data_IF_729612676712
#
_entry.id   IF_729612676712
#
_cell.length_a   1.000
_cell.length_b   1.000
_cell.length_c   1.000
_cell.angle_alpha   90.00
_cell.angle_beta   90.00
_cell.angle_gamma   90.00
#
_symmetry.space_group_name_H-M   'P 1'
#
loop_
_entity.id
_entity.type
_entity.pdbx_description
1 polymer ?
#
# COMPACT_ATOMS: atom_id res chain seq x y z
N UNK A 1 -16.14 16.30 5.01
CA UNK A 1 -15.14 17.38 5.12
C UNK A 1 -13.15 16.50 5.09
N UNK A 2 -13.03 16.02 5.80
CA UNK A 2 -11.88 15.17 5.72
C UNK A 2 -11.28 14.75 4.58
N UNK A 3 -12.49 13.39 3.82
CA UNK A 3 -12.30 13.00 2.79
C UNK A 3 -11.88 13.98 1.50
N UNK A 4 -12.98 15.12 1.82
CA UNK A 4 -13.21 16.18 0.82
C UNK A 4 -11.54 16.85 0.36
N UNK A 5 -11.24 17.13 1.48
CA UNK A 5 -9.30 17.76 2.02
C UNK A 5 -8.30 16.68 1.07
N UNK A 6 -8.62 15.79 1.68
CA UNK A 6 -7.61 14.48 0.91
C UNK A 6 -7.80 14.20 -0.51
N UNK A 7 -8.98 14.49 -0.88
CA UNK A 7 -9.16 14.36 -2.31
C UNK A 7 -8.83 16.20 -3.17
N UNK A 8 -8.78 17.01 -2.29
CA UNK A 8 -8.18 18.38 -2.77
C UNK A 8 -6.98 18.10 -3.18
N UNK A 9 -5.73 17.45 -1.84
CA UNK A 9 -4.60 17.57 -2.42
C UNK A 9 -4.14 16.49 -2.70
N UNK A 10 -4.32 14.94 -3.15
CA UNK A 10 -3.85 13.68 -3.06
C UNK A 10 -4.35 13.86 -4.63
N UNK A 11 -5.51 14.05 -5.13
CA UNK A 11 -5.81 14.05 -6.88
C UNK A 11 -6.28 15.11 -7.29
N UNK A 12 -6.60 16.01 -7.03
CA UNK A 12 -6.95 17.62 -7.87
C UNK A 12 -5.53 18.26 -7.77
N UNK A 13 -4.71 18.35 -6.55
CA UNK A 13 -3.57 19.10 -6.09
C UNK A 13 -3.83 20.22 -5.82
N UNK A 14 -4.73 21.18 -5.82
CA UNK A 14 -5.28 22.56 -5.46
C UNK A 14 -6.22 21.97 -4.38
N UNK A 15 -5.76 22.97 -2.90
CA UNK A 15 -6.55 22.56 -1.89
C UNK A 15 -6.85 23.59 -1.13
N UNK A 16 -7.98 23.49 -0.25
CA UNK A 16 -8.03 24.88 0.71
C UNK A 16 -7.10 25.05 1.73
N UNK A 17 -6.61 25.12 1.85
CA UNK A 17 -5.01 25.74 3.61
C UNK A 17 -5.99 26.13 4.53
N UNK A 18 -6.46 26.67 4.59
CA UNK A 18 -7.77 26.86 6.12
C UNK A 18 -9.27 26.83 6.27
N UNK A 19 -9.69 25.75 5.84
CA UNK A 19 -11.31 25.14 5.70
C UNK A 19 -11.79 25.37 7.53
N UNK A 20 -11.40 26.12 7.78
CA UNK A 20 -12.07 26.90 9.36
C UNK A 20 -12.92 26.88 9.59
N UNK A 21 -14.15 26.34 10.53
CA UNK A 21 -15.21 25.95 10.54
C UNK A 21 -16.48 27.71 9.81
N UNK A 22 -16.29 28.61 9.95
CA UNK A 22 -16.68 30.20 9.06
C UNK A 22 -16.36 29.59 7.75
N UNK A 23 -16.00 29.01 7.27
CA UNK A 23 -15.86 28.57 5.26
C UNK A 23 -16.33 27.51 5.23
N UNK A 24 -17.20 26.75 6.40
CA UNK A 24 -17.50 25.65 6.07
C UNK A 24 -19.51 25.39 6.59
N UNK A 25 -19.85 24.93 5.83
CA UNK A 25 -21.65 24.90 5.56
C UNK A 25 -21.94 23.38 5.83
N UNK A 26 -22.54 22.92 6.51
CA UNK A 26 -23.45 21.29 6.33
C UNK A 26 -24.72 21.92 5.53
N UNK A 27 -24.64 21.42 4.27
CA UNK A 27 -26.07 21.62 3.91
C UNK A 27 -27.45 21.07 3.80
N UNK A 28 -28.73 21.35 3.94
CA UNK A 28 -29.51 20.54 4.62
C UNK A 28 -29.82 18.78 4.40
N UNK A 29 -29.33 18.79 2.90
CA UNK A 29 -29.34 17.63 1.69
C UNK A 29 -28.00 17.01 2.27
N UNK A 30 -27.01 17.10 3.61
CA UNK A 30 -26.07 16.41 3.82
C UNK A 30 -24.98 16.63 2.96
N UNK A 31 -24.76 17.65 2.34
CA UNK A 31 -23.19 18.01 1.99
C UNK A 31 -22.59 18.70 2.86
N UNK A 32 -21.22 19.41 2.21
CA UNK A 32 -20.55 20.34 2.71
C UNK A 32 -20.52 21.64 1.57
N UNK A 33 -20.77 22.90 1.97
CA UNK A 33 -20.47 23.86 1.49
C UNK A 33 -19.72 24.58 1.84
N UNK A 34 -18.51 24.93 0.67
CA UNK A 34 -17.34 26.21 0.75
C UNK A 34 -17.72 27.38 0.62
N UNK A 35 -17.31 28.29 1.56
CA UNK A 35 -18.15 29.30 1.62
C UNK A 35 -16.84 30.93 1.10
N UNK A 36 -15.76 30.38 1.25
CA UNK A 36 -14.43 31.56 1.06
C UNK A 36 -13.17 30.17 0.06
N UNK A 37 -12.70 30.82 -0.74
CA UNK A 37 -11.36 29.75 -1.06
C UNK A 37 -10.84 31.07 -1.65
N UNK A 38 -10.63 32.44 -0.53
CA UNK A 38 -9.04 33.09 -0.43
C UNK A 38 -8.26 32.76 0.36
N UNK A 39 -8.24 31.42 0.57
CA UNK A 39 -6.41 30.55 1.03
C UNK A 39 -6.90 29.29 0.13
N UNK A 40 -6.14 29.03 -0.93
CA UNK A 40 -6.54 27.66 -1.64
C UNK A 40 -4.71 27.90 -2.06
N UNK A 41 -4.11 26.79 -2.38
CA UNK A 41 -2.85 26.50 -2.65
C UNK A 41 -2.99 25.37 -3.57
N UNK A 42 -1.59 24.71 -4.29
CA UNK A 42 -1.35 23.84 -5.37
C UNK A 42 -0.13 23.10 -4.90
N UNK A 43 -0.05 21.67 -5.06
CA UNK A 43 1.24 20.74 -5.10
C UNK A 43 1.15 20.17 -6.21
N UNK A 44 2.51 20.17 -6.54
CA UNK A 44 3.22 19.82 -7.92
C UNK A 44 2.68 18.07 -7.97
N UNK A 45 2.66 17.49 -9.36
CA UNK A 45 1.88 16.19 -9.34
C UNK A 45 3.24 14.93 -8.30
N UNK A 46 4.72 15.25 -8.61
CA UNK A 46 5.44 14.75 -7.94
C UNK A 46 5.65 14.55 -6.33
N UNK A 47 5.31 16.01 -6.11
CA UNK A 47 5.01 16.22 -4.61
C UNK A 47 3.98 15.20 -3.92
N UNK A 48 3.01 15.05 -4.56
CA UNK A 48 1.79 14.34 -4.06
C UNK A 48 1.79 13.02 -4.10
N UNK A 49 2.93 12.38 -4.98
CA UNK A 49 3.37 10.98 -4.98
C UNK A 49 3.93 10.64 -3.99
N UNK A 50 5.54 11.44 -3.54
CA UNK A 50 5.82 11.20 -2.73
C UNK A 50 5.47 11.57 -0.91
N UNK A 51 4.16 12.27 -0.76
CA UNK A 51 3.22 12.76 0.24
C UNK A 51 2.80 11.57 0.02
N UNK A 52 2.27 10.72 -1.19
CA UNK A 52 1.33 9.34 -0.24
C UNK A 52 2.31 8.09 -0.01
N UNK A 53 3.79 8.28 -1.11
CA UNK A 53 4.39 7.15 -0.41
C UNK A 53 5.26 7.41 1.16
N UNK A 54 5.10 7.97 1.67
CA UNK A 54 5.28 8.68 3.03
C UNK A 54 4.30 7.80 4.31
N UNK A 55 3.12 7.91 3.79
CA UNK A 55 2.02 7.98 4.43
C UNK A 55 2.14 6.22 4.41
N UNK A 56 2.06 5.51 3.25
CA UNK A 56 2.32 3.88 2.99
C UNK A 56 3.75 3.59 3.88
N UNK A 57 4.55 4.10 3.86
CA UNK A 57 5.77 4.10 4.64
C UNK A 57 5.34 3.80 6.49
N UNK A 58 4.75 5.02 6.54
CA UNK A 58 4.30 5.10 7.91
C UNK A 58 3.27 4.39 8.58
N UNK A 59 2.71 3.36 7.29
CA UNK A 59 1.39 2.30 7.66
C UNK A 59 2.21 1.23 7.71
N UNK A 60 3.25 0.86 7.18
CA UNK A 60 4.21 -0.69 6.69
C UNK A 60 4.80 -0.57 7.75
N UNK A 61 5.13 0.73 8.71
CA UNK A 61 6.36 0.52 9.58
C UNK A 61 7.59 0.30 9.15
N UNK A 62 7.78 1.34 7.68
CA UNK A 62 8.89 0.95 6.99
C UNK A 62 9.35 3.01 7.29
N UNK A 63 10.56 2.82 8.98
CA UNK A 63 10.62 3.89 9.25
C UNK A 63 12.01 4.23 8.19
N UNK A 64 12.70 3.39 7.82
CA UNK A 64 14.18 3.52 6.71
C UNK A 64 13.56 4.16 5.29
N UNK A 65 12.15 3.66 4.66
CA UNK A 65 11.60 4.42 3.51
C UNK A 65 11.66 6.06 4.02
N UNK A 66 10.84 6.23 5.29
CA UNK A 66 9.79 7.30 5.24
C UNK A 66 11.17 8.30 5.50
N UNK A 67 12.66 7.96 6.02
CA UNK A 67 13.52 8.41 6.50
C UNK A 67 14.09 9.28 5.11
N UNK A 68 14.21 8.66 4.08
CA UNK A 68 14.53 8.38 2.56
C UNK A 68 13.40 9.43 1.95
N UNK A 69 12.27 9.26 2.65
CA UNK A 69 11.05 10.52 1.97
C UNK A 69 11.42 11.62 1.96
N UNK A 70 11.54 11.93 2.64
CA UNK A 70 11.94 13.46 3.87
C UNK A 70 13.05 13.87 2.76
N UNK A 71 13.81 13.11 1.94
CA UNK A 71 15.24 13.53 1.07
C UNK A 71 14.29 13.86 -0.10
N UNK A 72 13.30 13.41 -0.80
CA UNK A 72 12.76 12.83 -1.76
C UNK A 72 11.34 14.22 -1.81
N UNK A 73 11.34 14.61 -0.70
CA UNK A 73 10.74 15.47 -0.71
C UNK A 73 11.09 17.15 -0.26
N UNK A 74 12.38 16.71 -0.46
CA UNK A 74 13.05 18.37 -0.51
C UNK A 74 12.96 18.98 1.61
N UNK A 75 12.65 18.41 1.98
CA UNK A 75 12.61 18.21 3.49
C UNK A 75 14.41 18.50 4.18
N UNK A 76 14.92 17.25 4.02
CA UNK A 76 16.50 17.25 4.17
C UNK A 76 17.17 17.44 2.73
N UNK A 77 18.66 17.94 2.86
CA UNK A 77 19.50 17.48 1.96
C UNK A 77 19.67 16.17 1.50
N UNK A 78 20.16 15.90 -0.01
CA UNK A 78 20.54 14.53 -0.32
C UNK A 78 21.71 13.91 0.83
N UNK A 79 22.48 14.78 1.22
CA UNK A 79 23.89 14.50 1.83
C UNK A 79 23.53 14.27 3.16
N UNK A 80 22.28 14.62 3.93
CA UNK A 80 21.78 14.11 5.27
C UNK A 80 21.64 12.75 5.87
N UNK A 81 22.63 12.18 6.44
CA UNK A 81 22.62 11.05 6.98
C UNK A 81 20.91 10.27 8.01
N UNK A 82 20.22 10.01 7.13
CA UNK A 82 19.25 9.99 7.20
C UNK A 82 18.99 8.49 8.42
N UNK A 83 19.66 7.68 8.97
CA UNK A 83 19.89 6.48 9.62
C UNK A 83 19.93 6.74 10.97
N UNK A 84 20.44 8.02 10.95
CA UNK A 84 20.25 8.78 12.89
C UNK A 84 18.30 9.46 12.91
N UNK A 85 17.70 8.97 11.61
CA UNK A 85 16.34 9.87 12.00
C UNK A 85 15.41 8.52 12.57
N UNK A 86 15.77 6.98 11.72
CA UNK A 86 15.10 6.35 11.90
C UNK A 86 14.24 5.61 13.39
N UNK A 87 15.32 6.17 14.27
CA UNK A 87 14.96 5.92 15.52
C UNK A 87 13.65 6.67 16.26
N UNK A 88 14.04 8.18 15.64
CA UNK A 88 13.16 9.35 15.66
C UNK A 88 12.03 9.05 15.69
N UNK A 89 11.81 8.22 14.06
CA UNK A 89 10.76 8.39 13.21
C UNK A 89 10.26 7.11 13.67
N UNK A 90 10.53 6.02 14.37
CA UNK A 90 10.07 4.89 15.19
C UNK A 90 9.61 5.49 16.38
N UNK A 91 9.24 5.85 17.40
CA UNK A 91 8.90 6.81 18.34
C UNK A 91 7.93 7.38 17.93
N UNK A 92 7.97 8.20 16.63
CA UNK A 92 6.89 9.24 16.58
C UNK A 92 5.47 8.65 15.59
N UNK A 93 5.85 7.48 15.36
CA UNK A 93 4.95 6.95 14.36
C UNK A 93 4.79 5.25 14.58
N UNK A 94 5.65 4.54 15.22
CA UNK A 94 5.78 3.10 15.96
C UNK A 94 4.26 2.55 16.52
N UNK A 95 3.76 4.02 17.24
CA UNK A 95 2.16 3.07 18.05
C UNK A 95 1.07 3.47 16.98
N UNK A 96 1.38 4.10 15.30
CA UNK A 96 0.77 4.18 14.56
C UNK A 96 -0.49 2.91 14.42
N UNK A 97 0.78 1.80 14.46
CA UNK A 97 -0.30 0.34 13.72
C UNK A 97 -0.66 -0.28 14.93
N UNK A 98 -0.01 -0.11 16.63
CA UNK A 98 -0.67 -0.98 17.70
C UNK A 98 -1.94 -0.24 18.22
N UNK A 99 -3.01 0.15 17.42
CA UNK A 99 -4.25 -0.09 17.65
C UNK A 99 -4.74 0.54 18.82
N UNK A 100 -4.03 2.21 19.52
CA UNK A 100 -5.27 2.31 20.12
C UNK A 100 -4.89 4.06 19.38
N UNK A 101 -5.54 4.30 18.49
CA UNK A 101 -5.25 5.07 17.56
C UNK A 101 -6.00 6.47 18.16
N UNK A 102 -6.64 6.46 19.27
CA UNK A 102 -7.40 7.52 19.92
C UNK A 102 -5.92 8.82 20.90
N UNK A 103 -4.90 8.05 20.15
CA UNK A 103 -3.85 9.02 20.35
C UNK A 103 -3.22 9.74 19.37
N UNK A 104 -3.44 9.46 18.80
CA UNK A 104 -2.50 9.75 16.89
C UNK A 104 -3.49 10.60 16.13
N UNK A 105 -2.70 11.71 16.30
CA UNK A 105 -3.58 12.81 15.90
C UNK A 105 -2.61 14.28 14.76
N UNK A 106 -2.64 14.89 14.19
CA UNK A 106 -2.40 15.95 13.72
C UNK A 106 -1.25 16.83 14.15
N UNK A 107 -1.98 17.50 14.90
CA UNK A 107 -1.50 18.44 16.37
C UNK A 107 -0.31 17.56 16.92
N UNK A 108 -0.62 16.29 17.48
CA UNK A 108 0.48 15.54 18.06
C UNK A 108 1.64 14.90 17.25
N UNK A 109 1.53 15.17 16.28
CA UNK A 109 2.52 14.53 15.14
C UNK A 109 3.38 15.86 15.04
N UNK A 110 2.98 17.21 14.67
CA UNK A 110 3.59 18.19 14.71
C UNK A 110 3.93 18.60 15.63
N UNK A 111 3.81 18.51 17.11
CA UNK A 111 4.53 18.77 18.28
C UNK A 111 5.54 17.43 18.50
N UNK A 112 5.41 16.02 18.09
CA UNK A 112 6.80 15.42 18.16
C UNK A 112 7.73 15.55 17.40
N UNK A 113 7.19 15.91 16.11
CA UNK A 113 8.27 16.26 14.76
C UNK A 113 8.84 17.42 15.13
N UNK A 114 8.16 18.73 15.85
CA UNK A 114 9.28 19.62 15.94
C UNK A 114 10.38 19.57 16.80
N UNK A 115 10.77 19.20 17.32
CA UNK A 115 11.97 18.89 18.42
C UNK A 115 13.10 18.48 17.04
N UNK A 116 12.69 18.00 15.61
CA UNK A 116 13.42 17.24 14.80
C UNK A 116 13.92 18.11 13.94
N UNK A 117 13.05 19.23 13.84
CA UNK A 117 13.38 20.51 13.16
C UNK A 117 14.65 21.16 13.76
N UNK A 118 14.95 21.34 14.84
CA UNK A 118 16.13 22.05 15.53
C UNK A 118 17.44 21.04 15.62
N UNK A 119 17.03 19.59 15.31
CA UNK A 119 18.08 18.59 15.86
C UNK A 119 19.04 18.35 14.13
N UNK A 120 18.26 18.52 13.12
CA UNK A 120 18.26 18.33 11.65
C UNK A 120 18.16 18.89 11.13
N UNK A 121 19.09 19.35 9.76
CA UNK A 121 18.58 20.26 8.76
C UNK A 121 17.60 20.68 8.08
N UNK A 122 16.22 20.27 8.41
CA UNK A 122 14.94 20.48 7.77
C UNK A 122 14.53 22.00 6.84
N UNK A 123 14.45 21.50 5.80
CA UNK A 123 14.09 22.79 5.19
C UNK A 123 12.47 22.25 4.58
N UNK A 124 11.33 23.12 5.10
CA UNK A 124 9.56 22.60 5.24
C UNK A 124 9.82 23.65 4.37
N UNK A 125 9.26 23.25 3.20
CA UNK A 125 9.09 24.04 1.78
C UNK A 125 7.56 24.55 2.38
N UNK A 126 6.95 25.94 2.04
CA UNK A 126 5.96 26.27 2.61
C UNK A 126 4.26 25.78 2.63
N UNK A 127 4.41 25.18 1.05
CA UNK A 127 3.23 24.29 0.92
C UNK A 127 2.68 23.48 2.00
N UNK A 128 3.69 22.63 2.46
CA UNK A 128 3.77 21.72 3.44
C UNK A 128 2.81 21.93 4.83
N UNK A 129 3.46 23.57 5.26
CA UNK A 129 2.87 23.99 6.37
C UNK A 129 1.17 24.65 6.45
N UNK A 130 0.97 24.64 5.09
CA UNK A 130 -0.57 24.53 4.89
C UNK A 130 -0.94 23.82 4.51
N UNK A 131 -0.64 22.66 4.77
CA UNK A 131 -1.46 21.09 4.39
C UNK A 131 -1.17 20.80 6.01
N UNK A 132 -0.54 20.80 6.69
CA UNK A 132 -0.36 20.56 8.25
C UNK A 132 -1.15 21.51 8.93
N UNK A 133 -1.38 22.59 8.37
CA UNK A 133 -2.34 23.79 9.07
C UNK A 133 -3.81 23.00 8.80
N UNK A 134 -4.46 22.96 7.39
CA UNK A 134 -5.46 22.15 7.19
C UNK A 134 -5.95 21.09 7.51
N UNK A 135 -5.11 20.16 7.58
CA UNK A 135 -5.49 19.09 8.43
C UNK A 135 -5.18 19.03 9.62
N UNK A 136 -4.59 19.74 10.59
CA UNK A 136 -4.77 20.36 11.86
C UNK A 136 -6.23 20.93 12.33
N UNK A 137 -6.82 21.91 11.24
CA UNK A 137 -7.75 22.59 11.32
C UNK A 137 -9.14 21.54 11.32
N UNK A 138 -9.54 20.45 10.43
CA UNK A 138 -10.34 19.80 10.06
C UNK A 138 -10.71 18.95 11.17
N UNK A 139 -9.34 18.20 11.44
CA UNK A 139 -9.07 17.17 12.87
C UNK A 139 -9.75 17.72 13.83
N UNK A 140 -9.38 19.38 14.48
CA UNK A 140 -10.25 19.89 15.94
C UNK A 140 -11.55 20.66 14.93
N UNK A 141 -12.17 20.28 13.83
CA UNK A 141 -13.45 20.38 13.77
C UNK A 141 -13.75 18.98 13.84
N UNK A 142 -13.35 17.59 13.12
CA UNK A 142 -13.66 16.54 13.39
C UNK A 142 -13.94 16.41 15.06
N UNK A 143 -13.25 16.42 15.79
CA UNK A 143 -12.83 16.07 16.98
C UNK A 143 -14.00 16.57 17.67
N UNK A 144 -14.52 18.03 17.71
CA UNK A 144 -15.51 18.51 18.35
C UNK A 144 -17.13 17.55 17.71
N UNK A 145 -17.14 17.24 16.61
CA UNK A 145 -18.05 16.32 16.62
C UNK A 145 -18.28 14.89 16.93
N UNK A 146 -17.30 14.38 16.97
CA UNK A 146 -17.08 12.92 17.04
C UNK A 146 -15.70 12.84 18.15
N UNK A 147 -15.23 12.95 19.75
CA UNK A 147 -14.51 12.80 20.33
C UNK A 147 -13.26 11.46 20.17
N UNK A 148 -14.22 10.57 19.50
CA UNK A 148 -13.29 9.51 19.08
C UNK A 148 -13.38 9.69 17.82
N UNK A 149 -12.98 10.33 16.93
CA UNK A 149 -12.40 10.80 15.80
C UNK A 149 -11.08 10.57 15.14
N UNK A 150 -10.51 9.60 14.08
CA UNK A 150 -9.23 9.01 14.18
C UNK A 150 -8.41 9.79 12.57
N UNK A 151 -7.99 10.62 12.55
CA UNK A 151 -7.84 10.91 11.47
C UNK A 151 -6.94 9.85 10.23
N UNK A 152 -6.20 9.02 11.01
CA UNK A 152 -5.33 7.91 10.22
C UNK A 152 -6.16 7.02 9.96
N UNK A 153 -7.49 6.96 10.81
CA UNK A 153 -8.53 5.84 9.82
C UNK A 153 -9.12 6.35 8.66
N UNK A 154 -9.05 7.52 8.72
CA UNK A 154 -9.92 8.15 7.53
C UNK A 154 -8.81 8.36 6.13
N UNK A 155 -7.77 8.47 6.65
CA UNK A 155 -6.44 8.70 6.18
C UNK A 155 -6.01 7.55 5.07
N UNK A 156 -5.82 6.81 5.69
CA UNK A 156 -4.85 5.50 4.95
C UNK A 156 -5.75 4.39 4.37
N UNK A 157 -7.23 4.28 4.52
CA UNK A 157 -7.68 3.83 3.15
C UNK A 157 -8.07 4.42 1.95
N UNK A 158 -7.90 5.55 1.94
CA UNK A 158 -7.90 6.66 0.66
C UNK A 158 -6.67 6.40 0.02
N UNK A 159 -5.57 6.41 0.98
CA UNK A 159 -4.13 6.36 0.10
C UNK A 159 -3.88 5.05 -0.49
N UNK A 160 -4.35 4.05 0.60
CA UNK A 160 -3.91 2.83 0.01
C UNK A 160 -4.90 2.01 -1.17
N UNK A 161 -6.23 3.11 -1.20
CA UNK A 161 -7.25 2.98 -2.67
C UNK A 161 -6.51 3.41 -3.75
N UNK A 162 -5.87 4.73 -3.29
CA UNK A 162 -5.22 5.36 -3.98
C UNK A 162 -4.11 4.92 -5.05
N UNK A 163 -3.41 4.53 -4.07
CA UNK A 163 -1.74 3.40 -4.36
C UNK A 163 -2.26 2.56 -5.75
N UNK A 164 -3.57 1.71 -5.00
CA UNK A 164 -3.78 0.69 -5.45
C UNK A 164 -4.13 0.62 -7.50
N UNK A 165 -5.16 1.25 -7.29
CA UNK A 165 -6.14 1.83 -8.05
C UNK A 165 -5.63 3.04 -9.44
N UNK A 166 -4.54 3.93 -8.81
CA UNK A 166 -3.96 4.91 -10.08
C UNK A 166 -3.38 4.28 -11.04
N UNK A 167 -3.53 4.92 -12.22
CA UNK A 167 -3.11 4.55 -13.66
C UNK A 167 -1.88 5.07 -13.47
N UNK A 168 -1.11 6.48 -13.13
CA UNK A 168 0.00 7.19 -13.31
C UNK A 168 1.20 6.39 -13.53
N UNK A 169 2.06 6.59 -14.30
CA UNK A 169 3.16 6.02 -14.46
C UNK A 169 4.04 6.10 -12.69
N UNK A 170 3.93 7.43 -12.14
CA UNK A 170 4.97 7.26 -10.91
C UNK A 170 3.77 6.65 -9.64
N UNK A 171 2.57 6.98 -9.26
CA UNK A 171 2.38 5.91 -8.28
C UNK A 171 2.56 4.23 -8.42
N UNK A 172 2.52 4.24 -9.85
CA UNK A 172 2.67 2.75 -10.15
C UNK A 172 4.40 1.95 -9.86
N UNK A 173 5.01 3.17 -9.99
CA UNK A 173 6.39 2.98 -9.80
C UNK A 173 6.29 2.82 -8.18
N UNK A 174 6.04 4.01 -7.68
CA UNK A 174 5.91 3.53 -5.93
C UNK A 174 5.13 2.16 -5.22
N UNK A 175 3.85 2.23 -6.19
CA UNK A 175 3.40 1.12 -5.70
C UNK A 175 4.53 -0.24 -6.03
N UNK A 176 5.50 -0.35 -7.09
CA UNK A 176 6.12 -1.72 -6.66
C UNK A 176 7.42 -1.67 -6.37
N UNK A 177 8.22 -0.59 -6.19
CA UNK A 177 8.89 -0.15 -5.37
C UNK A 177 8.21 -0.82 -3.34
N UNK A 178 7.24 -0.35 -3.53
CA UNK A 178 7.16 -0.45 -1.77
C UNK A 178 6.73 -2.23 -2.10
N UNK A 179 6.16 -2.86 -3.23
CA UNK A 179 5.71 -4.12 -2.61
C UNK A 179 6.68 -5.08 -3.46
N UNK A 180 7.64 -4.85 -3.84
CA UNK A 180 8.37 -5.56 -4.29
C UNK A 180 10.26 -4.93 -3.85
N UNK A 181 10.86 -5.70 -2.80
CA UNK A 181 12.12 -5.12 -2.55
C UNK A 181 13.13 -6.28 -2.13
N UNK A 182 14.14 -5.78 -2.59
CA UNK A 182 15.53 -7.14 -2.74
C UNK A 182 15.32 -8.66 -3.40
N UNK A 183 13.95 -8.42 -4.43
CA UNK A 183 14.08 -9.39 -5.78
C UNK A 183 12.78 -10.39 -4.62
N UNK A 184 12.22 -9.61 -4.08
CA UNK A 184 11.33 -10.63 -3.28
C UNK A 184 9.77 -9.99 -3.24
N UNK A 185 8.85 -10.56 -3.17
CA UNK A 185 7.47 -9.75 -3.14
C UNK A 185 7.41 -9.38 -1.76
N UNK A 186 6.82 -8.26 -1.01
CA UNK A 186 6.29 -8.00 0.12
C UNK A 186 4.65 -8.11 0.36
N UNK A 187 4.72 -9.28 0.84
CA UNK A 187 3.51 -10.03 0.96
C UNK A 187 2.90 -9.60 1.92
N UNK A 188 3.28 -9.09 3.20
CA UNK A 188 2.79 -8.26 4.10
C UNK A 188 2.21 -7.00 3.74
N UNK A 189 3.15 -6.21 2.64
CA UNK A 189 2.51 -4.90 2.37
C UNK A 189 1.45 -5.41 1.79
N UNK A 190 1.38 -5.84 0.77
CA UNK A 190 -0.43 -6.35 0.18
C UNK A 190 -1.23 -6.58 0.57
N UNK A 191 -1.21 -7.24 1.76
CA UNK A 191 -2.29 -7.75 2.89
C UNK A 191 -2.45 -6.89 3.65
N UNK A 192 -1.70 -5.63 3.92
CA UNK A 192 -1.91 -4.30 4.58
C UNK A 192 -2.65 -3.53 4.07
N UNK A 193 -1.89 -3.04 2.51
CA UNK A 193 -2.95 -2.48 1.63
C UNK A 193 -4.29 -2.92 1.15
N UNK A 194 -4.39 -4.36 0.88
CA UNK A 194 -5.82 -4.72 0.52
C UNK A 194 -6.75 -4.50 1.93
N UNK A 195 -6.12 -5.12 3.15
CA UNK A 195 -6.61 -5.19 4.25
C UNK A 195 -7.45 -3.29 4.75
N UNK A 196 -6.38 -2.71 4.46
CA UNK A 196 -7.17 -0.62 4.95
C UNK A 196 -7.99 -0.46 3.57
N UNK A 197 -8.04 -1.04 2.16
CA UNK A 197 -9.35 -0.93 1.17
C UNK A 197 -10.27 -1.19 1.79
N UNK A 198 -10.55 -2.41 2.51
CA UNK A 198 -11.62 -3.12 2.81
C UNK A 198 -12.29 -2.34 4.00
N UNK A 199 -12.04 -1.35 4.53
CA UNK A 199 -12.28 -0.79 5.66
C UNK A 199 -13.14 0.42 4.58
N UNK A 200 -12.72 0.86 3.25
CA UNK A 200 -13.14 2.00 3.03
C UNK A 200 -14.72 1.92 2.88
N UNK A 201 -15.26 2.66 2.83
CA UNK A 201 -17.26 2.82 2.19
C UNK A 201 -17.56 2.43 0.80
N UNK A 202 -15.99 2.70 -0.11
CA UNK A 202 -16.49 3.19 -1.34
C UNK A 202 -15.47 1.75 -2.17
N UNK A 203 -15.08 0.94 -1.12
CA UNK A 203 -14.62 -0.34 -1.51
C UNK A 203 -15.45 -1.23 -3.16
N UNK A 204 -14.71 -1.27 -4.67
CA UNK A 204 -14.87 -2.19 -5.65
C UNK A 204 -13.42 -3.03 -6.00
N UNK A 205 -13.70 -4.30 -5.26
CA UNK A 205 -12.64 -4.84 -5.76
C UNK A 205 -12.23 -5.24 -7.18
N UNK A 206 -13.78 -5.36 -7.91
CA UNK A 206 -13.21 -5.87 -9.26
C UNK A 206 -12.80 -4.69 -10.29
N UNK A 207 -12.73 -3.39 -9.82
CA UNK A 207 -12.12 -2.12 -9.97
C UNK A 207 -11.04 -2.58 -10.05
N UNK A 208 -10.49 -2.26 -8.59
CA UNK A 208 -8.59 -3.03 -8.06
C UNK A 208 -8.40 -4.09 -8.96
N UNK A 209 -8.79 -5.31 -9.07
CA UNK A 209 -8.62 -6.12 -9.64
C UNK A 209 -8.46 -6.16 -11.15
N UNK A 210 -9.14 -5.38 -12.17
CA UNK A 210 -9.02 -5.25 -13.41
C UNK A 210 -7.86 -4.03 -13.52
N UNK A 211 -7.86 -2.93 -13.12
CA UNK A 211 -6.50 -1.99 -12.42
C UNK A 211 -5.10 -2.71 -12.11
N UNK A 212 -4.93 -3.35 -11.05
CA UNK A 212 -3.87 -4.68 -10.82
C UNK A 212 -3.69 -5.70 -12.04
N UNK A 213 -4.48 -6.30 -12.60
CA UNK A 213 -4.15 -6.98 -13.84
C UNK A 213 -3.97 -6.19 -15.45
N UNK A 214 -4.57 -4.72 -15.24
CA UNK A 214 -3.83 -3.87 -16.53
C UNK A 214 -2.39 -3.38 -15.95
N UNK A 215 -2.01 -3.23 -14.89
CA UNK A 215 -0.55 -3.04 -14.33
C UNK A 215 -0.30 -3.87 -14.36
N UNK A 216 -0.06 -5.06 -14.36
CA UNK A 216 0.56 -6.76 -14.81
C UNK A 216 1.08 -6.62 -15.85
N UNK A 217 0.08 -6.26 -16.55
CA UNK A 217 0.01 -6.71 -18.25
C UNK A 217 1.02 -5.40 -18.85
N UNK A 218 1.07 -4.35 -18.19
CA UNK A 218 2.08 -3.48 -18.48
C UNK A 218 3.18 -3.39 -18.50
N UNK A 219 4.43 -2.69 -19.58
CA UNK A 219 5.86 -2.83 -19.58
C UNK A 219 6.40 -2.36 -18.22
N UNK A 220 5.53 -1.38 -17.52
CA UNK A 220 6.08 -1.30 -15.35
C UNK A 220 5.76 -2.39 -14.73
N UNK A 221 4.87 -3.52 -15.06
CA UNK A 221 5.09 -4.01 -14.03
C UNK A 221 5.08 -5.33 -14.26
N UNK A 222 6.02 -5.53 -15.62
CA UNK A 222 7.03 -6.34 -16.29
C UNK A 222 7.77 -7.34 -14.71
N UNK A 223 8.48 -6.21 -14.04
CA UNK A 223 9.11 -6.98 -12.86
C UNK A 223 8.03 -7.97 -11.71
N UNK A 224 7.41 -7.23 -11.76
CA UNK A 224 6.00 -7.35 -10.60
C UNK A 224 5.18 -8.68 -11.06
N UNK A 225 5.31 -8.86 -11.66
CA UNK A 225 4.42 -10.23 -12.84
C UNK A 225 5.34 -11.33 -12.87
N UNK A 226 6.62 -10.92 -13.26
CA UNK A 226 7.31 -12.21 -13.14
C UNK A 226 7.99 -12.82 -11.67
N UNK A 227 7.68 -12.05 -10.64
CA UNK A 227 8.14 -12.23 -9.35
C UNK A 227 6.86 -12.86 -9.16
N UNK A 228 5.72 -12.44 -9.90
CA UNK A 228 4.16 -13.34 -8.83
C UNK A 228 4.46 -14.30 -9.86
N UNK A 229 4.91 -14.82 -11.10
CA UNK A 229 4.81 -16.09 -11.87
C UNK A 229 5.90 -16.96 -11.10
N UNK A 230 6.57 -16.96 -10.81
CA UNK A 230 7.99 -17.53 -10.04
C UNK A 230 7.52 -17.64 -8.98
N UNK A 231 6.82 -17.14 -7.99
CA UNK A 231 6.21 -17.52 -6.58
C UNK A 231 5.25 -18.34 -6.71
N UNK A 232 4.10 -18.11 -7.76
CA UNK A 232 3.11 -19.35 -8.12
C UNK A 232 3.75 -20.19 -8.52
N UNK A 233 4.70 -20.97 -9.00
CA UNK A 233 4.98 -21.86 -9.80
C UNK A 233 6.15 -22.46 -8.42
N UNK A 234 6.84 -21.61 -7.71
CA UNK A 234 7.68 -22.28 -6.33
C UNK A 234 6.46 -22.42 -5.39
N UNK A 235 5.41 -21.98 -5.49
CA UNK A 235 4.27 -22.51 -4.52
C UNK A 235 3.42 -24.13 -4.77
N UNK A 236 3.22 -23.57 -6.14
CA UNK A 236 3.18 -24.96 -6.98
C UNK A 236 3.75 -26.21 -7.04
N UNK A 237 5.31 -26.30 -6.98
CA UNK A 237 6.23 -27.03 -7.21
C UNK A 237 6.18 -27.69 -5.32
N UNK A 238 5.90 -26.67 -4.20
CA UNK A 238 5.87 -27.17 -3.09
C UNK A 238 5.21 -27.74 -2.66
N UNK A 239 3.79 -27.46 -3.29
CA UNK A 239 2.56 -28.56 -3.21
C UNK A 239 2.29 -29.67 -3.29
N UNK A 240 3.27 -29.98 -4.74
CA UNK A 240 3.09 -31.34 -5.34
C UNK A 240 4.77 -31.69 -4.43
N UNK A 241 5.82 -31.52 -3.98
CA UNK A 241 6.75 -32.14 -2.91
C UNK A 241 5.71 -32.35 -1.90
N UNK A 242 4.84 -31.91 -1.54
CA UNK A 242 3.76 -32.31 0.18
C UNK A 242 3.14 -33.23 -0.21
N UNK A 243 2.15 -32.73 -1.18
CA UNK A 243 1.04 -34.49 -1.62
C UNK A 243 2.20 -35.63 -1.97
N UNK A 244 3.06 -35.71 -2.62
CA UNK A 244 4.12 -36.64 -2.93
C UNK A 244 4.45 -37.34 -1.84
N UNK A 245 5.22 -36.47 -0.51
CA UNK A 245 5.54 -36.44 0.50
C UNK A 245 4.59 -37.62 1.68
N UNK A 246 3.71 -37.34 1.21
CA UNK A 246 1.88 -37.31 2.25
C UNK A 246 1.84 -38.81 1.80
N UNK A 247 1.55 -39.10 0.46
CA UNK A 247 1.20 -40.26 -0.27
C UNK A 247 2.30 -41.42 0.21
N UNK A 248 3.52 -40.87 -0.60
CA UNK A 248 4.91 -41.98 -0.35
C UNK A 248 4.61 -42.42 0.89
N UNK A 249 4.89 -42.03 2.52
CA UNK A 249 4.47 -42.08 3.71
C UNK A 249 3.67 -43.19 3.91
N UNK A 250 2.02 -42.34 3.46
CA UNK A 250 0.78 -43.49 3.43
C UNK A 250 1.32 -44.76 2.75
N UNK A 251 1.59 -44.79 1.51
CA UNK A 251 1.97 -46.41 1.52
C UNK A 251 3.54 -46.90 1.26
N UNK A 252 3.97 -46.61 2.51
CA UNK A 252 5.14 -46.94 3.08
C UNK A 252 6.48 -47.20 2.10
N UNK A 253 6.10 -46.41 1.17
CA UNK A 253 7.61 -46.38 0.43
C UNK A 253 8.21 -45.16 1.39
N UNK A 254 9.56 -45.17 1.36
CA UNK A 254 10.36 -43.76 1.95
C UNK A 254 11.40 -43.85 1.32
N UNK A 255 10.69 -42.42 0.48
CA UNK A 255 11.21 -41.35 -0.23
C UNK A 255 12.07 -39.96 0.27
N UNK A 256 12.95 -39.98 0.36
CA UNK A 256 13.62 -38.53 1.27
C UNK A 256 13.60 -37.82 0.10
N UNK A 257 12.30 -37.23 0.44
CA UNK A 257 12.00 -35.89 -0.19
C UNK A 257 12.13 -34.54 0.61
N UNK A 258 13.61 -34.27 0.27
CA UNK A 258 13.97 -33.30 0.93
C UNK A 258 13.79 -31.70 -0.07
N UNK A 259 12.52 -31.51 0.44
CA UNK A 259 12.14 -30.29 -0.72
C UNK A 259 11.92 -28.98 1.21
N UNK A 260 12.64 -27.98 1.33
CA UNK A 260 11.95 -26.87 2.19
C UNK A 260 10.72 -26.76 2.69
N UNK A 261 10.33 -27.15 3.58
CA UNK A 261 8.48 -27.34 3.39
C UNK A 261 8.06 -26.39 4.24
N UNK A 262 8.37 -24.82 3.75
CA UNK A 262 7.93 -24.15 4.61
C UNK A 262 7.87 -22.62 3.65
N UNK A 263 6.22 -22.53 2.92
CA UNK A 263 6.55 -21.52 2.14
C UNK A 263 5.29 -20.44 2.85
N UNK A 264 6.21 -19.74 3.18
CA UNK A 264 5.31 -18.74 3.96
C UNK A 264 4.66 -17.48 3.48
N UNK A 265 5.20 -17.42 2.40
CA UNK A 265 4.39 -16.74 0.80
C UNK A 265 2.66 -17.67 0.70
N UNK A 266 2.82 -18.76 0.39
CA UNK A 266 1.42 -19.42 0.00
C UNK A 266 0.35 -18.99 0.91
N UNK A 267 0.58 -19.36 2.15
CA UNK A 267 -0.63 -19.00 3.20
C UNK A 267 -0.97 -17.33 3.15
N UNK A 268 -0.30 -16.37 2.92
CA UNK A 268 -0.29 -15.08 2.72
C UNK A 268 -1.04 -14.77 1.12
N UNK A 269 -0.94 -15.67 0.28
CA UNK A 269 -1.57 -15.39 -1.34
C UNK A 269 -2.51 -16.32 -0.99
N UNK A 270 -2.86 -17.17 -0.58
CA UNK A 270 -3.99 -18.31 0.08
C UNK A 270 -5.32 -16.85 0.84
N UNK A 271 -4.91 -16.12 2.41
CA UNK A 271 -5.43 -15.03 2.75
C UNK A 271 -5.70 -14.13 1.26
N UNK A 272 -5.15 -13.55 0.38
CA UNK A 272 -5.29 -12.18 -0.27
C UNK A 272 -6.07 -13.22 -1.60
N UNK A 273 -6.17 -14.18 -2.20
CA UNK A 273 -6.96 -15.10 -3.16
C UNK A 273 -8.59 -14.71 -2.34
N UNK A 274 -8.79 -14.99 -0.91
CA UNK A 274 -9.38 -15.63 -0.25
C UNK A 274 -10.43 -13.91 0.10
N UNK A 275 -9.26 -13.14 0.14
CA UNK A 275 -9.96 -11.62 0.50
C UNK A 275 -10.58 -10.98 -0.79
N UNK A 276 -9.87 -11.88 -2.17
CA UNK A 276 -10.53 -11.58 -3.62
C UNK A 276 -11.59 -12.20 -3.87
N UNK A 277 -11.77 -13.63 -3.33
CA UNK A 277 -12.93 -14.98 -3.93
C UNK A 277 -14.15 -14.10 -3.22
N UNK A 278 -13.97 -13.60 -1.46
CA UNK A 278 -14.92 -13.85 -0.67
C UNK A 278 -15.88 -12.22 -0.65
N UNK A 279 -15.34 -11.60 -1.53
CA UNK A 279 -15.93 -10.17 -2.13
C UNK A 279 -17.28 -10.58 -3.32
N UNK A 280 -18.09 -10.23 -2.91
CA UNK A 280 -19.79 -10.41 -3.16
C UNK A 280 -19.96 -10.19 -4.59
N UNK A 281 -18.75 -9.27 -5.99
CA UNK A 281 -18.39 -8.97 -7.21
C UNK A 281 -17.67 -9.80 -7.77
N UNK A 282 -16.80 -10.57 -7.31
CA UNK A 282 -15.84 -11.10 -7.51
C UNK A 282 -16.51 -11.63 -9.44
N UNK A 283 -15.92 -10.75 -10.44
CA UNK A 283 -16.78 -11.31 -11.45
C UNK A 283 -15.74 -12.17 -11.97
N UNK A 284 -16.20 -13.53 -12.60
CA UNK A 284 -15.85 -14.71 -13.29
C UNK A 284 -14.75 -14.62 -14.53
N UNK A 285 -15.24 -13.36 -15.23
CA UNK A 285 -14.31 -12.86 -16.49
C UNK A 285 -13.12 -12.70 -16.29
N UNK A 286 -12.83 -11.69 -15.02
CA UNK A 286 -11.38 -11.98 -14.72
C UNK A 286 -10.64 -13.09 -14.37
N UNK A 287 -11.04 -14.26 -14.31
CA UNK A 287 -10.11 -15.73 -13.80
C UNK A 287 -9.48 -15.81 -15.18
N UNK A 288 -10.01 -15.96 -16.81
CA UNK A 288 -9.60 -16.12 -17.60
C UNK A 288 -7.87 -15.22 -17.89
N UNK A 289 -8.46 -14.21 -17.33
CA UNK A 289 -7.34 -12.84 -17.97
C UNK A 289 -6.36 -13.11 -16.38
N UNK A 290 -6.31 -13.89 -15.44
CA UNK A 290 -5.19 -14.37 -14.58
C UNK A 290 -4.85 -15.74 -14.71
N UNK A 291 -5.46 -16.45 -15.45
CA UNK A 291 -4.81 -17.89 -16.19
C UNK A 291 -3.91 -17.33 -17.44
N UNK A 292 -4.41 -16.14 -18.32
CA UNK A 292 -3.41 -15.87 -19.32
C UNK A 292 -2.41 -15.49 -18.72
N UNK A 293 -1.91 -14.45 -17.91
CA UNK A 293 -0.73 -14.19 -16.78
C UNK A 293 0.21 -15.43 -17.07
N UNK A 294 -0.67 -16.40 -16.12
CA UNK A 294 0.00 -18.08 -16.05
C UNK A 294 0.52 -18.59 -17.85
N UNK A 295 0.27 -18.36 -18.59
CA UNK A 295 0.54 -18.81 -19.99
C UNK A 295 1.24 -18.03 -20.72
N UNK A 296 1.75 -17.08 -20.50
CA UNK A 296 2.96 -16.13 -21.24
C UNK A 296 4.19 -16.01 -21.26
N UNK A 297 4.45 -16.97 -22.15
CA UNK A 297 5.84 -17.41 -23.13
C UNK A 297 6.81 -18.13 -21.98
N UNK A 298 6.75 -17.34 -20.22
CA UNK A 298 7.84 -17.82 -19.53
C UNK A 298 7.26 -19.67 -18.83
N UNK A 299 6.02 -19.77 -19.37
CA UNK A 299 5.21 -20.62 -18.25
C UNK A 299 5.35 -21.97 -19.52
N UNK A 300 5.48 -21.88 -20.95
CA UNK A 300 5.60 -22.63 -21.71
C UNK A 300 6.89 -23.54 -21.51
N UNK A 301 7.75 -22.62 -21.42
CA UNK A 301 9.38 -23.56 -20.99
C UNK A 301 8.98 -24.41 -19.65
N UNK A 302 8.47 -23.40 -18.56
CA UNK A 302 8.13 -24.36 -17.96
C UNK A 302 7.37 -25.32 -17.43
N UNK A 303 5.74 -25.08 -17.97
CA UNK A 303 5.22 -25.91 -17.94
C UNK A 303 5.70 -27.18 -18.92
N UNK A 304 6.63 -27.30 -19.76
CA UNK A 304 7.36 -28.47 -20.43
C UNK A 304 8.44 -29.10 -19.60
N UNK A 305 8.82 -28.35 -18.93
CA UNK A 305 10.20 -28.34 -17.86
C UNK A 305 9.39 -29.38 -16.88
N UNK A 306 8.39 -28.94 -16.24
CA UNK A 306 7.55 -29.96 -15.28
C UNK A 306 7.43 -30.98 -15.66
N UNK A 307 6.32 -30.79 -17.30
CA UNK A 307 6.22 -32.01 -17.67
C UNK A 307 7.26 -32.89 -17.76
N UNK A 308 8.76 -32.63 -18.57
CA UNK A 308 9.46 -33.24 -19.14
C UNK A 308 10.05 -34.24 -17.11
N UNK A 309 10.08 -33.30 -16.32
CA UNK A 309 10.63 -33.91 -15.00
C UNK A 309 9.74 -34.63 -14.38
N UNK A 310 8.12 -34.44 -14.51
CA UNK A 310 7.43 -35.76 -14.06
C UNK A 310 8.01 -36.73 -15.38
N UNK A 311 7.73 -36.75 -16.40
CA UNK A 311 8.09 -37.63 -17.59
C UNK A 311 9.24 -38.70 -17.06
N UNK A 312 10.50 -38.00 -16.53
CA UNK A 312 11.70 -38.24 -16.33
C UNK A 312 11.59 -39.25 -14.91
N UNK A 313 10.77 -38.95 -14.03
CA UNK A 313 10.38 -39.08 -12.95
C UNK A 313 9.58 -40.60 -12.57
N UNK A 314 8.94 -40.53 -13.87
CA UNK A 314 7.63 -41.69 -13.71
C UNK A 314 8.14 -42.40 -14.68
N UNK A 315 8.93 -42.53 -15.66
CA UNK A 315 9.64 -43.68 -16.14
C UNK A 315 11.08 -44.21 -16.13
N UNK A 316 11.16 -44.27 -14.90
CA UNK A 316 12.25 -44.55 -13.93
C UNK A 316 11.87 -45.30 -12.63
#
# INVERSE_FOLDING_TARGET
>A
GFQCCLRQLLEEGYFHADPHPGNLLATPDGKLAYLDFGMMSSVEPSYRYRLLESVVHIVIGDFEGLAQDYVKLDFLPPETDVTSLIPELTDIFGGVMEATVSTFGFNRIIRKLSPLLYKYPFKLPTYYLLIFRSAATLEGIAIKLNPNFQPFNETYPYVAQRLLTDSSPELRTCLQEIVYQDGDIQWHVLEELLGQVRTSRKFDISALLNQGLEFLYSEQGSILRNALVEEMVSSIENLSYKTLGQITASVGFAVNVTGKLESPNLERMEKIGAMIIQSSRFDLESVPKMLELLLKQETQQLGQQIASEIAKRMFR
#
